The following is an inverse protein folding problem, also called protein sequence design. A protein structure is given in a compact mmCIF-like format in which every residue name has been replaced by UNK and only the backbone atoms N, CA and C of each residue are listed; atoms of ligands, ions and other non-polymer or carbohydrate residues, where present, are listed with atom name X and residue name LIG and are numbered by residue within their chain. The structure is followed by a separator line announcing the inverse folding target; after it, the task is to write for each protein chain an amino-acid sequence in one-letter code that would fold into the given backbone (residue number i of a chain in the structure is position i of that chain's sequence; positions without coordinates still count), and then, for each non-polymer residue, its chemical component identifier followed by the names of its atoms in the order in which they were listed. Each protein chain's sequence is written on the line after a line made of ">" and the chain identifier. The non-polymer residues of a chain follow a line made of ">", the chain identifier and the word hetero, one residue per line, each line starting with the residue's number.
data_IF_630662352019
#
_entry.id   IF_630662352019
#
_cell.length_a   1.000
_cell.length_b   1.000
_cell.length_c   1.000
_cell.angle_alpha   90.00
_cell.angle_beta   90.00
_cell.angle_gamma   90.00
#
_symmetry.space_group_name_H-M   'P 1'
#
loop_
_entity.id
_entity.type
_entity.pdbx_description
1 polymer ?
#
# COMPACT_ATOMS: atom_id res chain seq x y z
N UNK A 1 -1.61 17.33 12.76
CA UNK A 1 -2.02 16.00 12.68
C UNK A 1 -3.10 15.85 12.11
N UNK A 2 -3.15 15.30 10.63
CA UNK A 2 -4.36 14.88 10.37
C UNK A 2 -5.04 13.70 10.66
N UNK A 3 -6.41 13.86 10.04
CA UNK A 3 -7.06 12.59 10.57
C UNK A 3 -7.77 11.97 9.79
N UNK A 4 -8.08 10.58 9.61
CA UNK A 4 -8.90 10.15 8.29
C UNK A 4 -10.34 9.74 9.23
N UNK A 5 -11.17 9.77 8.72
CA UNK A 5 -12.88 9.29 9.20
C UNK A 5 -12.45 7.45 8.13
N UNK A 6 -12.75 6.61 8.80
CA UNK A 6 -13.27 5.53 8.55
C UNK A 6 -14.33 4.26 9.72
N UNK A 7 -15.37 4.41 9.19
CA UNK A 7 -16.39 3.47 9.70
C UNK A 7 -17.14 4.62 11.07
N UNK A 8 -17.07 6.01 11.13
CA UNK A 8 -17.66 7.17 12.05
C UNK A 8 -16.46 6.62 13.40
N UNK A 9 -15.49 6.24 12.81
CA UNK A 9 -14.57 6.35 13.91
C UNK A 9 -12.97 7.23 13.59
N UNK A 10 -12.07 8.26 13.47
CA UNK A 10 -11.37 8.78 13.54
C UNK A 10 -10.04 8.39 13.75
N UNK A 11 -9.04 7.92 12.60
CA UNK A 11 -7.48 7.62 12.65
C UNK A 11 -6.44 8.55 12.47
N UNK A 12 -5.42 8.82 13.37
CA UNK A 12 -4.34 9.23 13.25
C UNK A 12 -3.39 9.20 12.02
N UNK A 13 -3.39 10.22 11.18
CA UNK A 13 -1.93 9.92 9.83
C UNK A 13 -1.09 10.76 10.06
N UNK A 14 -0.17 10.54 9.85
CA UNK A 14 0.76 11.55 9.69
C UNK A 14 1.00 12.64 8.08
N UNK A 15 1.80 13.46 7.99
CA UNK A 15 1.57 14.65 6.85
C UNK A 15 1.70 14.00 5.74
N UNK A 16 1.79 12.84 5.27
CA UNK A 16 1.79 12.36 4.04
C UNK A 16 0.94 11.46 3.73
N UNK A 17 -0.09 11.29 5.40
CA UNK A 17 -1.45 10.22 5.09
C UNK A 17 -0.77 8.92 5.34
N UNK A 18 0.15 8.40 6.11
CA UNK A 18 0.23 7.45 6.51
C UNK A 18 0.22 7.22 8.05
N UNK A 19 -0.86 5.84 8.08
CA UNK A 19 -1.22 5.88 9.27
C UNK A 19 -0.56 5.33 10.57
N UNK A 20 -0.43 6.33 11.62
CA UNK A 20 0.09 6.28 12.99
C UNK A 20 0.13 5.08 13.64
N UNK A 21 -0.98 4.16 13.63
CA UNK A 21 -0.64 3.06 14.25
C UNK A 21 -1.47 2.12 13.23
N UNK A 22 -0.46 1.47 12.71
CA UNK A 22 -0.67 0.22 11.67
C UNK A 22 -1.62 -0.68 11.84
N UNK A 23 -1.42 -1.56 13.23
CA UNK A 23 -2.41 -2.20 13.50
C UNK A 23 -4.07 -2.19 13.79
N UNK A 24 -4.22 -0.79 13.70
CA UNK A 24 -5.84 -0.31 13.14
C UNK A 24 -6.11 -0.15 11.88
N UNK A 25 -5.32 -0.82 11.52
CA UNK A 25 -5.39 -0.32 9.39
C UNK A 25 -6.39 -1.18 9.05
N UNK A 26 -7.47 -1.53 8.40
CA UNK A 26 -8.96 -2.32 7.58
C UNK A 26 -8.82 -1.91 6.10
N UNK A 27 -9.25 -3.47 5.53
CA UNK A 27 -8.85 -3.11 4.08
C UNK A 27 -9.96 -1.82 3.47
N UNK A 28 -10.55 -1.85 4.51
CA UNK A 28 -11.46 -0.20 3.61
C UNK A 28 -10.93 1.14 3.72
N UNK A 29 -10.35 0.68 4.47
CA UNK A 29 -9.28 2.24 4.59
C UNK A 29 -8.22 2.63 3.38
N UNK A 30 -7.38 1.50 2.75
CA UNK A 30 -6.66 1.57 1.92
C UNK A 30 -7.39 2.13 0.51
N UNK A 31 -9.13 1.98 0.32
CA UNK A 31 -10.06 2.93 -0.71
C UNK A 31 -10.02 4.42 -0.33
N UNK A 32 -9.99 4.27 0.96
CA UNK A 32 -9.95 5.95 1.43
C UNK A 32 -8.43 6.66 0.85
N UNK A 33 -7.53 5.85 1.57
CA UNK A 33 -6.29 6.48 1.33
C UNK A 33 -6.22 6.97 -0.28
N UNK A 34 -6.45 5.68 -1.22
CA UNK A 34 -6.24 5.52 -2.66
C UNK A 34 -6.96 6.77 -3.35
N UNK A 35 -8.08 6.97 -2.81
CA UNK A 35 -9.81 8.35 -3.42
C UNK A 35 -8.66 9.53 -3.08
N UNK A 36 -8.01 9.77 -1.96
CA UNK A 36 -7.29 10.61 -1.73
C UNK A 36 -6.42 10.99 -2.67
N UNK A 37 -5.44 10.32 -3.49
CA UNK A 37 -4.61 10.39 -4.17
C UNK A 37 -4.97 10.04 -5.84
N UNK A 38 -6.36 9.77 -5.59
CA UNK A 38 -7.07 10.47 -7.01
C UNK A 38 -6.99 8.79 -7.64
N UNK A 39 -6.88 7.70 -6.94
CA UNK A 39 -6.60 6.03 -7.42
C UNK A 39 -7.84 5.13 -7.39
N UNK A 40 -8.55 5.21 -7.74
CA UNK A 40 -9.49 3.58 -8.13
C UNK A 40 -8.78 2.31 -7.51
N UNK A 41 -9.04 1.71 -6.46
CA UNK A 41 -8.22 0.29 -5.76
C UNK A 41 -8.82 -0.62 -7.10
N UNK A 42 -8.36 -1.56 -7.55
CA UNK A 42 -9.08 -2.43 -8.64
C UNK A 42 -8.61 -3.80 -8.38
N UNK A 43 -8.68 -5.37 -8.71
CA UNK A 43 -8.66 -5.93 -8.07
C UNK A 43 -7.13 -6.42 -7.69
N UNK A 44 -6.06 -5.39 -9.05
CA UNK A 44 -4.43 -5.54 -8.81
C UNK A 44 -4.02 -4.83 -7.87
N UNK A 45 -4.57 -3.56 -7.56
CA UNK A 45 -4.12 -2.76 -6.34
C UNK A 45 -4.25 -3.52 -4.97
N UNK A 46 -5.32 -3.90 -4.56
CA UNK A 46 -5.90 -4.76 -3.44
C UNK A 46 -5.13 -6.13 -3.33
N UNK A 47 -4.38 -6.83 -4.44
CA UNK A 47 -3.16 -8.51 -4.30
C UNK A 47 -2.40 -7.26 -3.85
N UNK A 48 -1.78 -6.26 -4.28
CA UNK A 48 -0.54 -5.90 -4.20
C UNK A 48 -0.11 -5.67 -2.41
N UNK A 49 -1.72 -4.94 -2.12
CA UNK A 49 -1.90 -4.25 -0.77
C UNK A 49 -2.22 -5.11 0.39
N UNK A 50 -3.12 -6.78 0.12
CA UNK A 50 -3.15 -7.58 0.65
C UNK A 50 -1.16 -7.99 1.24
N UNK A 51 -0.70 -8.47 -0.08
CA UNK A 51 0.61 -9.30 -0.11
C UNK A 51 1.71 -8.42 0.69
N UNK A 52 1.83 -7.04 0.62
CA UNK A 52 2.25 -5.96 1.37
C UNK A 52 2.15 -5.97 3.26
N UNK A 53 0.76 -6.40 3.32
CA UNK A 53 0.23 -6.72 4.62
C UNK A 53 0.42 -7.42 5.40
N UNK A 54 0.04 -9.00 4.40
CA UNK A 54 1.08 -10.39 5.14
C UNK A 54 2.18 -10.85 5.22
N UNK A 55 2.94 -10.14 4.64
CA UNK A 55 4.15 -10.13 4.41
C UNK A 55 5.18 -9.28 5.41
N UNK A 56 4.40 -7.82 5.65
CA UNK A 56 4.82 -7.20 7.20
C UNK A 56 4.22 -7.80 8.71
N UNK A 57 2.95 -8.45 8.18
CA UNK A 57 2.55 -9.31 9.30
C UNK A 57 3.15 -10.38 9.84
N UNK A 58 4.14 -10.97 8.69
CA UNK A 58 4.98 -12.05 8.89
C UNK A 58 5.94 -11.96 9.32
N UNK A 59 6.71 -10.81 8.07
CA UNK A 59 8.35 -10.61 8.91
C UNK A 59 8.92 -9.08 9.51
N UNK A 60 7.43 -8.07 9.94
CA UNK A 60 7.42 -7.24 10.57
C UNK A 60 8.55 -5.84 9.52
N UNK A 61 8.12 -6.16 8.48
CA UNK A 61 9.15 -5.23 7.40
C UNK A 61 9.01 -5.20 6.01
N UNK A 62 8.50 -4.03 4.89
CA UNK A 62 8.22 -3.96 4.13
C UNK A 62 9.21 -4.55 3.37
N UNK A 63 8.31 -5.45 2.35
CA UNK A 63 9.42 -5.91 1.24
C UNK A 63 10.07 -5.32 0.33
N UNK A 64 10.57 -5.55 -0.41
CA UNK A 64 11.60 -4.66 -1.65
C UNK A 64 11.11 -4.68 -2.72
N UNK A 65 10.68 -3.70 -3.67
CA UNK A 65 10.14 -3.79 -4.77
C UNK A 65 10.15 -4.79 -6.12
N UNK A 66 11.58 -5.61 -5.41
CA UNK A 66 12.02 -6.99 -6.28
C UNK A 66 11.30 -8.04 -5.85
N UNK A 67 10.27 -7.88 -4.70
CA UNK A 67 9.85 -9.36 -3.81
C UNK A 67 8.59 -8.68 -4.56
N UNK A 68 8.27 -7.72 -4.55
CA UNK A 68 6.66 -7.61 -5.08
C UNK A 68 6.04 -8.12 -6.21
N UNK A 69 7.53 -7.37 -7.35
CA UNK A 69 7.62 -7.38 -9.04
C UNK A 69 7.22 -9.45 -9.06
N UNK A 70 7.80 -9.85 -8.05
CA UNK A 70 8.10 -11.17 -8.53
C UNK A 70 7.15 -12.44 -8.32
N UNK A 71 6.39 -11.65 -6.85
CA UNK A 71 5.03 -12.48 -6.06
C UNK A 71 3.66 -12.01 -7.42
N UNK A 72 3.72 -10.77 -7.76
CA UNK A 72 3.13 -10.54 -8.66
C UNK A 72 2.97 -11.21 -9.81
N UNK A 73 4.03 -11.71 -10.40
CA UNK A 73 4.60 -12.16 -11.95
C UNK A 73 4.29 -13.75 -11.82
N UNK A 74 4.09 -14.26 -10.19
CA UNK A 74 3.72 -15.15 -9.98
C UNK A 74 1.90 -15.45 -10.35
N UNK A 75 1.25 -14.73 -9.68
CA UNK A 75 -0.16 -14.36 -9.37
C UNK A 75 -0.62 -13.74 -10.69
N UNK A 76 -0.30 -13.04 -11.43
CA UNK A 76 -0.61 -11.95 -12.96
C UNK A 76 0.10 -12.09 -13.99
N UNK A 77 1.05 -12.78 -13.96
CA UNK A 77 1.75 -13.35 -14.95
C UNK A 77 3.33 -11.95 -15.33
N UNK A 78 3.84 -12.35 -16.19
CA UNK A 78 5.34 -11.78 -16.61
C UNK A 78 4.76 -10.08 -16.90
N UNK A 79 3.88 -9.92 -17.32
CA UNK A 79 3.23 -8.50 -17.89
C UNK A 79 2.96 -7.34 -16.78
N UNK A 80 2.41 -8.26 -15.84
CA UNK A 80 1.42 -7.53 -14.69
C UNK A 80 2.51 -7.43 -13.35
N UNK A 81 3.96 -8.50 -13.50
CA UNK A 81 5.03 -8.28 -12.64
C UNK A 81 6.29 -7.38 -13.21
N UNK A 82 5.89 -6.32 -13.17
CA UNK A 82 7.13 -5.45 -13.80
C UNK A 82 7.13 -4.21 -13.33
N UNK A 83 7.72 -3.36 -13.03
CA UNK A 83 8.18 -2.16 -11.95
C UNK A 83 7.39 -1.14 -13.09
N UNK A 84 7.34 -1.63 -14.17
CA UNK A 84 6.57 -0.66 -15.31
C UNK A 84 4.84 -0.10 -14.65
N UNK A 85 4.19 -1.55 -14.65
CA UNK A 85 3.32 -1.76 -14.45
C UNK A 85 2.92 -1.60 -13.18
N UNK A 86 4.03 -1.53 -11.83
CA UNK A 86 3.81 -1.24 -10.87
C UNK A 86 3.42 0.45 -10.72
N UNK A 87 3.55 0.88 -11.81
CA UNK A 87 4.15 2.71 -11.72
C UNK A 87 2.73 3.19 -12.44
N UNK A 88 2.14 2.43 -13.26
CA UNK A 88 0.64 2.42 -13.64
C UNK A 88 -0.16 1.98 -12.66
N UNK A 89 0.04 1.04 -11.77
CA UNK A 89 -0.79 1.18 -10.63
C UNK A 89 -0.46 2.54 -9.42
N UNK A 90 0.29 2.65 -9.33
CA UNK A 90 0.75 3.25 -8.17
C UNK A 90 1.83 4.45 -8.77
N UNK A 91 0.87 5.75 -9.34
CA UNK A 91 2.05 6.43 -10.00
C UNK A 91 2.54 7.32 -8.93
N UNK A 92 2.32 7.58 -7.83
CA UNK A 92 2.84 8.18 -6.76
C UNK A 92 4.23 7.26 -6.57
N UNK A 93 4.43 6.49 -6.80
CA UNK A 93 5.65 5.87 -6.54
C UNK A 93 5.17 4.13 -6.00
N UNK A 94 5.48 3.10 -6.23
CA UNK A 94 4.38 1.59 -5.88
C UNK A 94 5.39 1.42 -4.37
N UNK A 95 6.23 1.98 -4.22
CA UNK A 95 6.66 1.97 -2.96
C UNK A 95 5.78 2.61 -1.84
N UNK A 96 5.60 3.75 -1.89
CA UNK A 96 5.14 4.98 -1.29
C UNK A 96 3.49 4.50 -1.28
N UNK A 97 3.28 4.97 -2.50
CA UNK A 97 1.56 4.91 -2.56
C UNK A 97 0.75 3.15 -1.67
N UNK A 98 1.95 2.12 -1.81
CA UNK A 98 1.31 0.68 -1.77
C UNK A 98 1.51 0.29 -0.39
N UNK A 99 2.54 1.06 0.24
CA UNK A 99 2.68 1.09 1.91
C UNK A 99 2.05 1.53 2.34
N UNK A 100 1.44 2.85 1.91
CA UNK A 100 0.62 3.54 2.58
C UNK A 100 -0.71 3.28 2.80
N UNK A 101 -1.53 2.70 1.40
CA UNK A 101 -2.74 2.03 1.54
C UNK A 101 -2.49 0.61 1.84
N UNK A 102 -1.28 0.22 2.66
CA UNK A 102 -1.16 -1.25 3.07
C UNK A 102 -1.13 -0.79 4.67
N UNK A 103 -1.38 0.43 5.06
CA UNK A 103 -1.04 1.04 6.45
C UNK A 103 -0.20 1.02 7.30
N UNK A 104 1.04 0.36 6.61
CA UNK A 104 2.49 -0.16 6.79
C UNK A 104 3.48 1.64 6.77
N UNK A 105 3.95 1.39 8.12
CA UNK A 105 4.56 2.91 8.61
C UNK A 105 5.32 2.99 6.92
N UNK A 106 5.74 4.19 7.20
CA UNK A 106 6.35 5.15 5.94
C UNK A 106 7.75 4.20 5.31
N UNK A 107 8.39 3.85 4.09
CA UNK A 107 9.86 2.83 4.13
C UNK A 107 10.76 4.58 4.69
N UNK A 108 11.85 3.60 5.36
CA UNK A 108 12.68 4.51 5.60
C UNK A 108 13.38 4.32 4.87
N UNK A 109 13.46 3.58 3.67
CA UNK A 109 14.73 2.92 2.62
C UNK A 109 14.56 4.10 1.33
N UNK A 110 14.56 4.89 1.54
CA UNK A 110 15.17 5.77 0.19
C UNK A 110 16.14 6.49 0.50
N UNK A 111 17.24 5.98 -0.15
CA UNK A 111 18.13 6.59 -0.24
C UNK A 111 19.00 5.91 -1.52
#
# INVERSE_FOLDING_TARGET
>A
MATMEFEGQEYEVDEEGYLMDWSQWKEGMAAIMAKEDGIELGEEHKAVITFLREYFEKYQIAPMIKILTKELKKVYGKDKGSTKYLYELYPGGPAKQACRYAGLPKPTGCV
#
